data_IF_605148504194
#
_entry.id   IF_605148504194
#
_cell.length_a   1.000
_cell.length_b   1.000
_cell.length_c   1.000
_cell.angle_alpha   90.00
_cell.angle_beta   90.00
_cell.angle_gamma   90.00
#
_symmetry.space_group_name_H-M   'P 1'
#
loop_
_entity.id
_entity.type
_entity.pdbx_description
1 polymer ?
#
# COMPACT_ATOMS: atom_id res chain seq x y z
N UNK A 1 -21.52 -1.23 23.33
CA UNK A 1 -20.35 -2.20 23.21
C UNK A 1 -19.62 -1.81 21.32
N UNK A 2 -19.56 -0.82 20.66
CA UNK A 2 -19.21 -0.37 19.64
C UNK A 2 -17.58 0.26 19.17
N UNK A 3 -16.90 0.65 20.18
CA UNK A 3 -16.12 1.37 20.39
C UNK A 3 -14.69 1.10 19.88
N UNK A 4 -14.51 -0.36 20.60
CA UNK A 4 -13.29 -1.24 20.15
C UNK A 4 -12.92 -1.90 18.89
N UNK A 5 -14.19 -1.90 17.93
CA UNK A 5 -13.96 -2.99 17.05
C UNK A 5 -13.53 -1.36 15.85
N UNK A 6 -14.18 -0.44 15.65
CA UNK A 6 -14.06 0.47 15.15
C UNK A 6 -12.43 1.27 14.85
N UNK A 7 -12.16 1.07 16.37
CA UNK A 7 -10.53 1.27 16.93
C UNK A 7 -9.31 0.71 16.17
N UNK A 8 -9.93 -0.61 16.21
CA UNK A 8 -9.45 -1.66 15.89
C UNK A 8 -9.12 -1.68 14.31
N UNK A 9 -10.37 -1.25 13.32
CA UNK A 9 -10.01 -1.32 11.90
C UNK A 9 -9.30 -0.57 11.42
N UNK A 10 -9.35 1.10 12.14
CA UNK A 10 -9.04 2.10 11.98
C UNK A 10 -7.89 2.04 12.13
N UNK A 11 -6.76 1.28 13.04
CA UNK A 11 -5.05 0.84 13.13
C UNK A 11 -4.96 -0.13 12.20
N UNK A 12 -6.02 -1.07 11.92
CA UNK A 12 -5.51 -1.88 10.86
C UNK A 12 -5.39 -1.31 9.33
N UNK A 13 -6.27 -0.47 8.40
CA UNK A 13 -6.47 0.61 7.42
C UNK A 13 -5.46 1.10 7.02
N UNK A 14 -4.44 1.66 9.05
CA UNK A 14 -3.24 2.62 8.23
C UNK A 14 -1.77 2.04 9.03
N UNK A 15 -2.27 0.69 9.46
CA UNK A 15 -0.90 -0.44 9.48
C UNK A 15 -0.02 -0.93 7.99
N UNK A 16 -1.57 -1.08 7.25
CA UNK A 16 -1.36 -1.46 6.02
C UNK A 16 -1.32 -0.80 4.77
N UNK A 17 -2.06 0.59 4.92
CA UNK A 17 -1.57 1.58 3.89
C UNK A 17 0.10 1.63 4.50
N UNK A 18 0.81 2.12 5.50
CA UNK A 18 2.04 2.20 5.47
C UNK A 18 2.69 1.04 5.44
N UNK A 19 2.35 -0.02 5.64
CA UNK A 19 3.22 -1.09 4.92
C UNK A 19 3.10 -0.97 3.66
N UNK A 20 2.22 -1.23 2.73
CA UNK A 20 2.19 -0.43 1.38
C UNK A 20 3.29 -0.12 0.64
N UNK A 21 3.33 1.41 1.27
CA UNK A 21 3.87 2.79 0.98
C UNK A 21 5.25 2.47 1.20
N UNK A 22 5.45 1.78 2.71
CA UNK A 22 7.40 1.17 2.99
C UNK A 22 7.68 0.32 2.02
N UNK A 23 6.65 -0.36 1.51
CA UNK A 23 6.96 -1.66 0.51
C UNK A 23 7.72 -0.94 -0.84
N UNK A 24 6.74 0.01 -1.64
CA UNK A 24 7.18 0.42 -2.29
C UNK A 24 8.37 1.32 -2.37
N UNK A 25 8.51 2.22 -1.67
CA UNK A 25 9.78 3.08 -1.24
C UNK A 25 11.10 2.30 -0.98
N UNK A 26 10.70 1.03 -0.41
CA UNK A 26 12.38 0.11 -0.01
C UNK A 26 12.76 -0.81 -2.00
N UNK A 27 11.55 -0.28 -2.91
CA UNK A 27 11.79 -1.27 -3.84
C UNK A 27 12.51 0.30 -4.56
N UNK A 28 12.23 1.35 -4.75
CA UNK A 28 13.07 2.64 -5.29
C UNK A 28 14.06 2.71 -4.34
N UNK A 29 14.63 2.82 -3.03
CA UNK A 29 15.68 2.72 -3.09
C UNK A 29 16.40 1.62 -3.41
N UNK A 30 16.39 0.56 -3.72
CA UNK A 30 17.11 -0.49 -4.37
C UNK A 30 17.22 0.15 -5.68
N UNK A 31 16.28 0.38 -6.30
CA UNK A 31 16.54 0.51 -7.80
C UNK A 31 17.49 2.12 -8.03
N UNK A 32 17.43 2.89 -6.88
CA UNK A 32 18.48 4.22 -6.49
C UNK A 32 19.96 3.44 -6.23
N UNK A 33 20.16 2.51 -5.18
CA UNK A 33 21.23 2.36 -4.92
C UNK A 33 21.93 1.11 -6.63
N UNK A 34 21.17 0.59 -7.21
CA UNK A 34 21.34 -0.28 -8.58
C UNK A 34 21.86 0.71 -9.58
N UNK A 35 21.25 1.93 -9.25
CA UNK A 35 21.41 3.13 -10.73
C UNK A 35 22.92 3.58 -10.44
N UNK A 36 22.86 3.70 -8.73
CA UNK A 36 24.33 4.15 -8.59
C UNK A 36 25.71 3.48 -8.71
N UNK A 37 25.48 2.30 -8.56
CA UNK A 37 26.61 1.44 -8.67
C UNK A 37 27.18 0.71 -10.17
N UNK A 38 25.98 0.86 -11.08
CA UNK A 38 26.09 0.78 -12.35
C UNK A 38 26.60 1.60 -13.58
N UNK A 39 25.83 2.53 -13.50
CA UNK A 39 25.54 3.89 -14.63
C UNK A 39 26.40 4.97 -13.22
N UNK A 40 25.59 5.18 -12.51
CA UNK A 40 25.81 6.42 -12.02
C UNK A 40 25.06 7.74 -12.89
N UNK A 41 23.12 7.59 -13.22
CA UNK A 41 22.66 8.43 -14.03
C UNK A 41 21.89 9.61 -12.55
N UNK A 42 22.61 10.39 -12.45
CA UNK A 42 22.41 11.77 -11.83
C UNK A 42 20.65 11.66 -12.12
N UNK A 43 20.45 12.21 -13.43
CA UNK A 43 19.44 12.43 -13.93
C UNK A 43 18.03 11.00 -13.17
N UNK A 44 18.38 10.38 -13.57
CA UNK A 44 17.65 8.87 -13.00
C UNK A 44 17.68 8.57 -11.50
N UNK A 45 18.95 8.85 -10.81
CA UNK A 45 18.77 8.91 -9.57
C UNK A 45 17.65 9.60 -8.83
N UNK A 46 18.11 11.32 -9.34
CA UNK A 46 17.30 12.27 -8.93
C UNK A 46 15.64 12.16 -9.28
N UNK A 47 15.03 11.77 -10.79
CA UNK A 47 14.14 11.56 -10.68
C UNK A 47 13.27 10.42 -9.79
N UNK A 48 14.11 9.40 -9.40
CA UNK A 48 13.35 8.39 -8.15
C UNK A 48 13.45 9.20 -6.66
N UNK A 49 14.72 9.82 -6.12
CA UNK A 49 14.47 11.13 -5.16
C UNK A 49 13.33 11.33 -5.08
N UNK A 50 12.79 12.43 -6.30
CA UNK A 50 11.48 13.05 -6.37
C UNK A 50 10.35 11.84 -5.96
N UNK A 51 10.28 10.69 -6.65
CA UNK A 51 9.05 10.15 -6.77
C UNK A 51 9.28 9.29 -4.79
N UNK A 52 9.71 9.35 -4.42
CA UNK A 52 10.07 8.72 -2.99
C UNK A 52 9.75 10.55 -2.15
N UNK A 53 10.30 11.27 -2.33
CA UNK A 53 9.30 12.33 -1.49
C UNK A 53 7.69 12.67 -1.99
N UNK A 54 7.80 12.16 -2.91
CA UNK A 54 5.95 12.85 -3.58
C UNK A 54 5.02 11.20 -2.91
N UNK A 55 5.65 10.22 -2.85
CA UNK A 55 5.05 9.26 -1.83
C UNK A 55 4.67 9.43 -0.44
N UNK A 56 6.08 10.29 0.02
CA UNK A 56 6.05 10.52 1.99
C UNK A 56 4.85 11.41 1.99
N UNK A 57 4.60 12.24 0.85
CA UNK A 57 3.68 13.31 1.35
C UNK A 57 2.16 12.28 0.80
N UNK A 58 2.35 11.74 0.01
CA UNK A 58 0.87 10.73 -0.56
C UNK A 58 0.71 9.63 0.71
N UNK A 59 1.83 9.22 1.37
CA UNK A 59 1.54 8.37 2.50
C UNK A 59 0.80 9.00 3.53
N UNK A 60 1.32 10.72 4.19
CA UNK A 60 0.69 10.99 5.52
C UNK A 60 -0.25 11.91 4.96
N UNK A 61 -0.82 12.04 3.52
CA UNK A 61 -2.22 12.65 3.66
C UNK A 61 -3.36 11.52 4.12
N UNK A 62 -2.92 9.70 3.27
CA UNK A 62 -3.69 9.29 3.12
C UNK A 62 -3.82 8.11 4.62
N UNK A 63 -2.79 8.57 5.33
CA UNK A 63 -2.93 7.75 6.80
C UNK A 63 -3.62 8.82 7.56
N UNK A 64 -3.72 10.08 7.13
CA UNK A 64 -4.44 10.85 8.20
C UNK A 64 -6.04 10.92 7.78
N UNK A 65 -6.51 10.22 6.60
CA UNK A 65 -7.55 11.00 5.87
C UNK A 65 -8.08 9.14 5.29
N UNK A 66 -7.37 8.33 5.47
CA UNK A 66 -8.31 7.02 5.00
C UNK A 66 -9.59 6.32 5.59
N UNK A 67 -9.42 6.64 7.00
CA UNK A 67 -11.11 6.53 7.85
C UNK A 67 -12.03 7.65 6.92
N UNK A 68 -12.35 8.59 6.62
CA UNK A 68 -13.08 9.09 5.93
C UNK A 68 -13.16 9.02 4.55
N UNK A 69 -12.23 8.73 3.58
CA UNK A 69 -12.18 8.05 2.15
C UNK A 69 -12.74 6.52 2.15
N UNK A 70 -13.14 5.83 3.24
CA UNK A 70 -13.55 4.88 3.17
C UNK A 70 -14.49 4.61 3.47
N UNK A 71 -15.42 6.09 4.10
CA UNK A 71 -16.95 6.03 4.48
C UNK A 71 -17.46 5.96 3.30
N UNK A 72 -18.87 5.50 2.56
CA UNK A 72 -20.06 5.07 1.82
C UNK A 72 -19.86 6.37 0.61
N UNK A 73 -19.92 7.48 1.24
CA UNK A 73 -20.67 8.54 0.83
C UNK A 73 -19.65 9.53 0.11
N UNK A 74 -18.23 9.31 0.01
CA UNK A 74 -17.46 10.25 0.13
C UNK A 74 -16.56 9.88 -1.51
N UNK A 75 -16.49 10.56 -2.92
CA UNK A 75 -15.96 10.68 -3.83
C UNK A 75 -14.60 10.35 -3.43
N UNK A 76 -14.13 9.13 -4.33
CA UNK A 76 -12.06 9.00 -3.96
C UNK A 76 -11.71 9.61 -5.25
N UNK A 77 -12.13 9.91 -6.36
CA UNK A 77 -11.44 10.78 -7.29
C UNK A 77 -11.59 12.16 -6.52
N UNK A 78 -11.86 12.79 -5.77
CA UNK A 78 -11.69 14.19 -4.89
C UNK A 78 -10.49 13.78 -4.43
N UNK A 79 -9.52 13.44 -4.02
CA UNK A 79 -8.75 13.16 -3.00
C UNK A 79 -7.22 13.36 -3.92
N UNK A 80 -6.75 13.97 -3.37
CA UNK A 80 -5.28 14.23 -3.98
C UNK A 80 -4.43 12.92 -4.29
N UNK A 81 -3.60 13.30 -5.53
CA UNK A 81 -2.96 11.66 -5.42
C UNK A 81 -3.37 10.58 -5.61
N UNK A 82 -4.83 10.41 -5.78
CA UNK A 82 -5.67 9.12 -5.93
C UNK A 82 -4.89 8.50 -6.58
N UNK A 83 -4.25 8.16 -7.99
CA UNK A 83 -4.06 7.76 -9.01
C UNK A 83 -2.63 7.00 -8.33
N UNK A 84 -1.25 7.46 -7.48
CA UNK A 84 -0.29 7.19 -7.06
C UNK A 84 -0.91 6.42 -5.90
N UNK A 85 -2.04 6.36 -5.14
CA UNK A 85 -2.19 5.58 -3.52
C UNK A 85 -2.34 4.79 -4.78
N UNK A 86 -3.72 4.07 -5.71
CA UNK A 86 -4.34 3.11 -5.98
C UNK A 86 -2.92 2.22 -6.90
N UNK A 87 -1.68 2.61 -7.73
CA UNK A 87 -0.93 2.27 -7.97
C UNK A 87 -0.22 1.61 -6.89
N UNK A 88 -0.04 2.49 -5.58
CA UNK A 88 0.78 1.26 -4.50
C UNK A 88 0.62 0.20 -4.22
N UNK A 89 -1.09 0.45 -3.60
CA UNK A 89 -2.17 -0.59 -3.20
C UNK A 89 -2.36 -2.08 -4.48
N UNK A 90 -2.12 -1.64 -5.57
CA UNK A 90 -1.84 -2.41 -6.66
C UNK A 90 -1.10 -3.65 -6.42
N UNK A 91 -0.22 -2.34 -6.72
CA UNK A 91 1.79 -3.17 -6.71
C UNK A 91 1.77 -4.09 -5.41
N UNK A 92 1.22 -3.50 -4.10
CA UNK A 92 1.30 -4.20 -2.81
C UNK A 92 0.37 -5.47 -3.16
N UNK A 93 -1.07 -5.35 -3.25
CA UNK A 93 -1.59 -6.35 -3.71
C UNK A 93 -1.39 -7.70 -4.34
N UNK A 94 -0.37 -7.41 -5.74
CA UNK A 94 0.11 -8.69 -6.35
C UNK A 94 0.80 -9.24 -5.87
N UNK A 95 1.86 -8.56 -4.45
CA UNK A 95 3.05 -8.69 -4.25
C UNK A 95 2.23 -9.91 -3.60
N UNK A 96 1.68 -9.40 -2.40
CA UNK A 96 0.83 -10.52 -1.25
C UNK A 96 0.31 -11.84 -2.02
N UNK A 97 -0.49 -11.29 -3.17
CA UNK A 97 -1.00 -12.92 -3.80
C UNK A 97 0.50 -13.66 -3.97
N UNK A 98 1.63 -12.90 -4.92
CA UNK A 98 2.70 -13.87 -4.99
C UNK A 98 3.17 -14.34 -3.72
N UNK A 99 3.16 -14.11 -2.42
CA UNK A 99 3.75 -14.57 -1.04
C UNK A 99 2.60 -15.86 -0.39
N UNK A 100 1.22 -15.63 -0.86
CA UNK A 100 0.41 -16.57 -0.52
C UNK A 100 0.44 -17.71 -1.26
N UNK A 101 0.34 -17.51 -2.63
CA UNK A 101 0.95 -18.99 -3.23
C UNK A 101 2.35 -19.29 -2.94
N UNK A 102 3.26 -18.49 -2.90
CA UNK A 102 4.69 -19.31 -1.80
C UNK A 102 4.45 -20.04 -0.77
N UNK A 103 3.54 -19.47 -0.12
CA UNK A 103 3.53 -19.81 0.92
C UNK A 103 2.63 -21.19 0.90
N UNK A 104 1.58 -21.25 -0.05
CA UNK A 104 0.62 -22.74 0.05
C UNK A 104 1.16 -24.04 -0.77
N UNK A 105 1.91 -23.45 -1.98
CA UNK A 105 2.48 -23.89 -2.82
C UNK A 105 4.22 -24.85 -2.99
N UNK A 106 5.09 -23.78 -1.82
CA UNK A 106 6.21 -24.27 -2.07
C UNK A 106 6.58 -24.61 -0.68
N UNK A 107 5.78 -24.09 0.52
CA UNK A 107 6.14 -24.61 1.86
C UNK A 107 4.85 -25.13 2.59
N UNK A 108 3.75 -25.26 1.98
CA UNK A 108 2.74 -26.10 2.59
C UNK A 108 1.58 -25.19 3.90
N UNK A 109 1.91 -24.04 3.96
CA UNK A 109 1.34 -23.06 5.20
C UNK A 109 0.11 -22.37 4.58
N UNK A 110 -0.47 -22.38 5.29
CA UNK A 110 -2.03 -21.76 5.08
C UNK A 110 -1.97 -20.65 6.20
N UNK A 111 -1.75 -19.45 5.39
CA UNK A 111 -1.13 -17.98 5.99
C UNK A 111 -2.54 -17.21 6.34
N UNK A 112 -3.16 -18.04 7.24
CA UNK A 112 -4.97 -17.75 7.60
C UNK A 112 -3.91 -17.05 9.74
N UNK A 113 -5.04 -15.90 9.67
CA UNK A 113 -5.35 -15.35 11.30
C UNK A 113 -5.40 -14.22 11.48
N UNK A 114 -5.15 -13.74 12.17
CA UNK A 114 -4.75 -12.14 12.86
C UNK A 114 -3.53 -11.75 12.52
N UNK A 115 -3.45 -10.56 11.40
CA UNK A 115 -2.41 -9.91 11.17
C UNK A 115 -1.65 -10.86 9.80
N UNK A 116 -1.74 -12.27 9.47
CA UNK A 116 -1.94 -12.71 8.17
C UNK A 116 -1.67 -12.43 7.01
N UNK A 117 -0.55 -13.07 6.12
CA UNK A 117 -0.72 -12.10 4.75
C UNK A 117 -1.91 -12.38 4.08
N UNK A 118 -2.50 -13.56 4.02
CA UNK A 118 -4.31 -13.30 4.27
C UNK A 118 -5.12 -12.49 3.95
N UNK A 119 -4.72 -11.97 5.53
CA UNK A 119 -5.82 -11.04 6.04
C UNK A 119 -4.75 -9.72 5.28
N UNK A 120 -4.08 -9.52 5.11
CA UNK A 120 -3.95 -8.64 4.62
C UNK A 120 -4.28 -8.06 3.22
N UNK A 121 -4.06 -9.01 2.73
CA UNK A 121 -4.50 -9.14 1.04
C UNK A 121 -5.99 -8.77 1.02
N UNK A 122 -7.00 -9.63 2.02
CA UNK A 122 -8.35 -9.12 1.94
C UNK A 122 -8.74 -7.79 2.24
N UNK A 123 -7.87 -7.10 3.22
CA UNK A 123 -8.31 -5.77 3.64
C UNK A 123 -7.25 -4.84 2.22
N UNK A 124 -6.46 -5.11 1.54
CA UNK A 124 -6.16 -4.40 0.44
C UNK A 124 -7.04 -4.30 -0.64
N UNK A 125 -7.50 -5.43 -0.85
CA UNK A 125 -8.82 -5.77 -1.90
C UNK A 125 -9.93 -4.90 -1.47
N UNK A 126 -9.96 -4.98 -0.15
CA UNK A 126 -11.14 -4.57 0.44
C UNK A 126 -10.99 -2.80 0.19
N UNK A 127 -9.82 -2.21 0.42
CA UNK A 127 -9.31 -0.39 -0.12
C UNK A 127 -9.63 -0.31 -1.14
N UNK A 128 -8.90 -1.44 -2.07
CA UNK A 128 -8.74 -0.95 -3.30
C UNK A 128 -10.18 -0.91 -4.38
N UNK A 129 -11.18 -1.98 -3.62
CA UNK A 129 -12.96 -1.59 -4.29
C UNK A 129 -13.18 -0.70 -3.65
N UNK A 130 -12.93 -0.45 -2.44
CA UNK A 130 -13.91 1.50 -1.98
C UNK A 130 -13.20 2.14 -2.65
N UNK A 131 -11.90 2.47 -3.23
CA UNK A 131 -11.36 3.52 -3.74
C UNK A 131 -11.57 3.35 -5.26
N UNK A 132 -11.48 2.44 -6.39
CA UNK A 132 -12.03 2.27 -7.21
C UNK A 132 -13.35 2.19 -8.17
N UNK A 133 -14.49 1.97 -7.19
CA UNK A 133 -15.61 2.29 -7.39
C UNK A 133 -16.13 3.56 -7.08
N UNK A 134 -16.76 4.21 -8.36
CA UNK A 134 -17.66 5.08 -8.25
C UNK A 134 -18.38 5.17 -9.40
N UNK A 135 -18.95 4.31 -10.72
CA UNK A 135 -19.60 4.73 -11.54
C UNK A 135 -21.19 4.77 -11.35
#
# INVERSE_FOLDING_TARGET
MFSNDKKNDDIRYTDLIYDAFEFYKDKIKIEIKNEQNNNNNYALIHFFELINKALNKTKDYYLLHIHTILQSNENPNKHDNIGIFRSILFVYDRDLDRCIDLLKYNYNLYPIGNGSIKEKSDIVKEIINKITLKK
#
